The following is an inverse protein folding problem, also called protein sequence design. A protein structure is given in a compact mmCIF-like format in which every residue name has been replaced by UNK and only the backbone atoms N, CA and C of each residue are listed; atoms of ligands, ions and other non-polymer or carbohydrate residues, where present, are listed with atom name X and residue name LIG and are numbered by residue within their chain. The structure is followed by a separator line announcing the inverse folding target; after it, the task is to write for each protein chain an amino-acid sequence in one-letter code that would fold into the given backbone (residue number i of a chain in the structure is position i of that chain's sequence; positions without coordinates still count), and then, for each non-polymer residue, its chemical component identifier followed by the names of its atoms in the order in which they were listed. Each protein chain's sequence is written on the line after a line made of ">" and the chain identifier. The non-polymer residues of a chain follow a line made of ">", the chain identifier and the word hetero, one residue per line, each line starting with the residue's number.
data_IF_421077367070
#
_entry.id   IF_421077367070
#
_cell.length_a   1.000
_cell.length_b   1.000
_cell.length_c   1.000
_cell.angle_alpha   90.00
_cell.angle_beta   90.00
_cell.angle_gamma   90.00
#
_symmetry.space_group_name_H-M   'P 1'
#
loop_
_entity.id
_entity.type
_entity.pdbx_description
1 polymer ?
#
# COMPACT_ATOMS: atom_id res chain seq x y z
N UNK A 1 -18.52 -10.79 4.74
CA UNK A 1 -19.15 -10.00 6.02
C UNK A 1 -17.80 -8.56 5.46
N UNK A 2 -18.64 -7.80 6.87
CA UNK A 2 -18.15 -6.46 6.26
C UNK A 2 -16.62 -6.33 7.07
N UNK A 3 -16.06 -5.13 6.60
CA UNK A 3 -14.73 -4.58 7.20
C UNK A 3 -15.99 -3.71 8.82
N UNK A 4 -14.73 -4.11 9.89
CA UNK A 4 -14.77 -3.06 10.96
C UNK A 4 -14.41 -1.67 11.17
N UNK A 5 -15.11 -0.75 11.10
CA UNK A 5 -13.76 0.42 11.32
C UNK A 5 -14.76 1.17 12.03
N UNK A 6 -14.06 2.22 12.47
CA UNK A 6 -14.59 3.54 13.53
C UNK A 6 -15.69 4.27 13.02
N UNK A 7 -16.26 4.16 13.82
CA UNK A 7 -17.68 5.08 13.82
C UNK A 7 -18.12 5.80 13.00
N UNK A 8 -17.45 7.18 13.35
CA UNK A 8 -17.23 8.39 12.49
C UNK A 8 -15.72 8.82 11.51
N UNK A 9 -15.19 7.24 11.33
CA UNK A 9 -14.26 7.77 10.08
C UNK A 9 -14.99 8.37 9.07
N UNK A 10 -14.38 9.20 7.91
CA UNK A 10 -15.57 9.13 6.87
C UNK A 10 -15.35 8.50 5.72
N UNK A 11 -14.05 7.77 5.96
CA UNK A 11 -13.84 6.95 4.61
C UNK A 11 -15.76 5.87 4.41
N UNK A 12 -16.04 5.70 5.86
CA UNK A 12 -17.67 4.97 5.92
C UNK A 12 -18.57 5.26 5.22
N UNK A 13 -18.79 7.10 5.31
CA UNK A 13 -20.00 7.33 4.19
C UNK A 13 -19.76 6.91 2.79
N UNK A 14 -18.45 7.23 2.41
CA UNK A 14 -18.17 6.77 0.64
C UNK A 14 -18.53 5.81 0.77
N UNK A 15 -17.73 4.56 1.35
CA UNK A 15 -17.76 2.99 1.55
C UNK A 15 -19.30 2.46 1.00
N UNK A 16 -20.25 3.24 1.87
CA UNK A 16 -21.55 2.90 2.11
C UNK A 16 -22.48 3.76 0.58
N UNK A 17 -22.33 4.84 0.61
CA UNK A 17 -22.53 5.14 -0.79
C UNK A 17 -21.98 4.63 -1.85
N UNK A 18 -21.08 3.20 -2.00
CA UNK A 18 -20.77 2.66 -2.98
C UNK A 18 -21.58 1.68 -3.52
N UNK A 19 -21.82 1.09 -2.09
CA UNK A 19 -23.10 -0.30 -1.88
C UNK A 19 -22.16 -1.34 -1.15
N UNK A 20 -20.62 -0.56 -0.63
CA UNK A 20 -19.58 -1.78 -0.02
C UNK A 20 -20.73 -1.51 1.76
N UNK A 21 -20.09 -2.69 1.94
CA UNK A 21 -20.94 -3.06 3.70
C UNK A 21 -19.89 -2.25 4.48
N UNK A 22 -20.25 -1.85 5.13
CA UNK A 22 -19.00 -1.50 6.48
C UNK A 22 -19.77 -2.00 8.19
N UNK A 23 -19.07 -2.22 9.10
CA UNK A 23 -20.14 -2.71 10.06
C UNK A 23 -19.31 -1.48 10.83
N UNK A 24 -19.59 -1.00 11.85
CA UNK A 24 -19.23 -0.04 13.34
C UNK A 24 -19.20 -1.12 14.43
N UNK A 25 -18.67 -0.63 15.88
CA UNK A 25 -17.75 -0.98 16.51
C UNK A 25 -18.99 -1.59 17.30
N UNK A 26 -20.68 -0.87 17.60
CA UNK A 26 -21.48 -1.79 18.18
C UNK A 26 -22.16 -2.81 17.12
N UNK A 27 -22.07 -2.86 15.85
CA UNK A 27 -22.57 -4.12 15.32
C UNK A 27 -21.65 -5.22 15.65
N UNK A 28 -20.49 -5.03 15.29
CA UNK A 28 -19.41 -6.03 15.70
C UNK A 28 -19.51 -6.89 16.74
N UNK A 29 -20.13 -6.55 17.88
CA UNK A 29 -19.61 -6.90 19.21
C UNK A 29 -20.54 -8.03 19.73
N UNK A 30 -21.79 -7.63 18.51
CA UNK A 30 -22.93 -8.59 18.39
C UNK A 30 -22.52 -10.03 18.00
N UNK A 31 -21.56 -9.95 17.08
CA UNK A 31 -21.12 -10.96 16.81
C UNK A 31 -20.05 -12.31 16.90
N UNK A 32 -20.12 -13.62 17.69
CA UNK A 32 -18.96 -14.27 17.83
C UNK A 32 -17.95 -15.27 17.04
N UNK A 33 -17.50 -13.61 16.17
CA UNK A 33 -16.56 -14.07 15.17
C UNK A 33 -15.11 -12.87 15.83
N UNK A 34 -13.65 -13.92 15.79
CA UNK A 34 -12.54 -13.48 15.82
C UNK A 34 -12.22 -12.77 14.19
N UNK A 35 -12.62 -11.19 14.15
CA UNK A 35 -11.83 -10.38 13.20
C UNK A 35 -10.52 -10.66 12.97
N UNK A 36 -9.84 -10.86 11.57
CA UNK A 36 -8.26 -10.55 11.10
C UNK A 36 -7.99 -8.78 11.78
N UNK A 37 -7.27 -8.72 12.77
CA UNK A 37 -6.27 -7.38 12.85
C UNK A 37 -5.64 -7.19 11.53
N UNK A 38 -5.67 -6.05 11.50
CA UNK A 38 -4.91 -5.21 10.05
C UNK A 38 -4.38 -4.00 10.39
N UNK A 39 -3.17 -3.83 11.01
CA UNK A 39 -2.94 -2.60 10.77
C UNK A 39 -2.07 -1.45 9.77
N UNK A 40 -2.82 -0.16 9.51
CA UNK A 40 -2.29 0.42 8.14
C UNK A 40 -1.54 1.32 8.73
N UNK A 41 -0.09 1.49 8.20
CA UNK A 41 1.04 2.17 8.45
C UNK A 41 0.50 3.00 7.19
N UNK A 42 -0.23 4.56 7.82
CA UNK A 42 -0.91 5.72 6.16
C UNK A 42 0.76 6.53 6.04
N UNK A 43 1.50 6.40 5.19
CA UNK A 43 2.64 7.54 4.49
C UNK A 43 2.51 8.44 3.80
N UNK A 44 0.63 8.16 3.16
CA UNK A 44 0.77 8.70 2.02
C UNK A 44 0.27 10.48 2.48
N UNK A 45 0.39 11.48 1.42
CA UNK A 45 -0.06 13.20 2.32
C UNK A 45 -1.24 13.22 2.61
N UNK A 46 -2.02 12.42 1.46
CA UNK A 46 -3.93 12.67 2.09
C UNK A 46 -4.33 11.39 2.18
N UNK A 47 -4.21 11.48 3.34
CA UNK A 47 -4.77 10.07 4.72
C UNK A 47 -6.01 9.81 4.43
N UNK A 48 -6.68 10.54 3.93
CA UNK A 48 -8.45 10.30 4.32
C UNK A 48 -8.69 9.07 2.46
N UNK A 49 -8.01 9.91 1.55
CA UNK A 49 -8.24 9.18 0.28
C UNK A 49 -7.76 7.60 0.45
N UNK A 50 -6.28 7.46 0.91
CA UNK A 50 -5.42 6.31 0.72
C UNK A 50 -6.12 5.23 2.23
N UNK A 51 -6.88 6.10 3.10
CA UNK A 51 -7.48 5.33 4.30
C UNK A 51 -9.30 4.91 3.11
N UNK A 52 -9.72 5.55 2.43
CA UNK A 52 -11.05 4.77 1.44
C UNK A 52 -10.68 3.84 0.53
N UNK A 53 -9.27 4.13 -0.04
CA UNK A 53 -9.01 3.49 -0.98
C UNK A 53 -8.45 1.79 -0.62
N UNK A 54 -7.49 2.00 0.55
CA UNK A 54 -7.31 0.57 1.30
C UNK A 54 -8.78 -0.02 1.52
N UNK A 55 -9.74 0.52 2.44
CA UNK A 55 -10.55 -0.19 2.68
C UNK A 55 -11.48 -0.70 2.24
N UNK A 56 -11.49 -0.20 0.73
CA UNK A 56 -12.58 -0.70 0.14
C UNK A 56 -11.95 -2.10 -0.77
N UNK A 57 -10.68 -1.64 -0.87
CA UNK A 57 -9.70 -3.11 -1.11
C UNK A 57 -9.79 -4.63 -0.04
N UNK A 58 -9.70 -3.66 1.17
CA UNK A 58 -10.19 -4.69 1.86
C UNK A 58 -11.20 -5.27 2.21
N UNK A 59 -12.56 -4.61 1.68
CA UNK A 59 -13.76 -4.91 2.16
C UNK A 59 -14.40 -6.58 0.63
N UNK A 60 -13.33 -6.32 -0.03
CA UNK A 60 -14.01 -7.40 -1.03
C UNK A 60 -13.42 -9.02 -0.43
N UNK A 61 -13.99 -9.06 0.83
CA UNK A 61 -13.48 -10.31 1.73
C UNK A 61 -14.70 -10.78 2.31
N UNK A 62 -14.58 -11.99 2.44
CA UNK A 62 -15.85 -13.10 3.37
C UNK A 62 -15.59 -12.96 4.56
N UNK A 63 -14.41 -12.45 4.53
CA UNK A 63 -13.49 -12.31 6.29
C UNK A 63 -14.08 -11.59 7.24
N UNK A 64 -14.17 -10.84 8.33
CA UNK A 64 -14.61 -10.25 8.93
C UNK A 64 -12.75 -9.41 9.17
N UNK A 65 -12.65 -8.06 8.98
CA UNK A 65 -11.39 -7.75 9.05
C UNK A 65 -11.81 -6.46 10.46
N UNK A 66 -11.03 -5.99 11.14
CA UNK A 66 -10.84 -5.07 12.23
C UNK A 66 -9.69 -4.34 11.42
N UNK A 67 -9.97 -3.00 11.05
CA UNK A 67 -8.63 -2.01 10.56
C UNK A 67 -8.33 -0.95 11.56
N UNK A 68 -6.96 -0.65 12.04
CA UNK A 68 -6.49 0.27 12.70
C UNK A 68 -5.43 0.58 12.02
N UNK A 69 -5.52 2.34 12.38
CA UNK A 69 -4.28 3.17 11.33
C UNK A 69 -3.28 3.56 12.37
N UNK A 70 -1.83 3.40 11.81
CA UNK A 70 -0.85 3.91 12.60
C UNK A 70 0.20 5.40 11.79
N UNK A 71 0.45 6.10 12.51
CA UNK A 71 1.34 7.25 12.11
C UNK A 71 2.78 7.30 12.79
N UNK A 72 2.66 8.08 11.69
CA UNK A 72 4.54 7.61 12.47
C UNK A 72 4.62 9.28 13.13
N UNK A 73 5.10 9.40 14.33
CA UNK A 73 5.68 9.72 15.32
C UNK A 73 6.85 10.90 14.90
N UNK A 74 7.93 10.75 14.31
CA UNK A 74 9.11 11.49 13.62
C UNK A 74 8.49 12.71 12.57
N UNK A 75 7.27 11.98 12.37
CA UNK A 75 6.40 12.99 10.79
C UNK A 75 5.34 13.67 10.74
N UNK A 76 5.46 15.08 10.84
CA UNK A 76 3.95 16.16 10.99
C UNK A 76 3.30 15.49 9.56
N UNK A 77 2.42 15.21 9.35
CA UNK A 77 0.99 15.11 8.33
C UNK A 77 0.75 16.87 7.89
N UNK A 78 1.37 17.14 6.95
CA UNK A 78 0.92 18.57 6.68
C UNK A 78 -0.60 18.76 5.44
N UNK A 79 -1.20 17.66 4.80
CA UNK A 79 -2.23 17.46 4.48
C UNK A 79 -3.38 17.35 5.42
N UNK A 80 -3.47 16.62 6.67
CA UNK A 80 -4.79 16.19 6.88
C UNK A 80 -4.98 17.10 8.57
N UNK A 81 -5.83 17.10 8.62
CA UNK A 81 -6.10 18.12 9.93
C UNK A 81 -5.68 17.35 11.20
N UNK A 82 -5.32 17.78 12.28
CA UNK A 82 -5.04 17.53 13.43
C UNK A 82 -6.00 16.26 14.31
N UNK A 83 -7.33 16.84 14.41
CA UNK A 83 -8.07 16.54 14.91
C UNK A 83 -8.62 14.83 14.13
N UNK A 84 -8.11 14.39 12.98
CA UNK A 84 -8.41 13.09 12.62
C UNK A 84 -7.74 12.64 13.06
N UNK A 85 -6.41 12.94 12.51
CA UNK A 85 -4.92 12.21 13.29
C UNK A 85 -5.64 11.56 14.91
N UNK A 86 -5.64 12.72 15.48
CA UNK A 86 -5.91 12.20 16.80
C UNK A 86 -6.71 11.48 17.29
N UNK A 87 -7.84 11.16 16.72
CA UNK A 87 -9.02 10.58 16.50
C UNK A 87 -9.07 9.11 15.68
N UNK A 88 -8.06 8.91 14.66
CA UNK A 88 -8.33 7.79 13.96
C UNK A 88 -7.08 7.21 14.00
N UNK A 89 -5.83 7.69 14.33
CA UNK A 89 -4.62 6.93 14.05
C UNK A 89 -3.60 7.06 15.67
N UNK A 90 -3.22 5.94 15.30
CA UNK A 90 -2.26 5.41 16.71
C UNK A 90 -0.91 5.86 16.72
N UNK A 91 0.11 6.09 17.58
CA UNK A 91 1.63 6.22 16.76
C UNK A 91 2.19 4.38 17.43
N UNK A 92 2.97 3.91 16.92
CA UNK A 92 3.72 2.81 17.41
C UNK A 92 4.24 2.63 18.82
N UNK A 93 4.43 3.21 19.71
CA UNK A 93 4.47 2.84 20.90
C UNK A 93 3.65 2.91 21.90
N UNK A 94 2.43 2.75 21.24
CA UNK A 94 1.09 2.53 22.10
C UNK A 94 0.50 0.75 21.39
N UNK A 95 1.10 0.66 20.30
CA UNK A 95 1.11 -1.06 19.70
C UNK A 95 2.30 -1.29 19.57
N UNK A 96 3.40 -1.70 20.31
CA UNK A 96 4.43 -2.68 19.94
C UNK A 96 4.07 -3.78 20.67
N UNK A 97 3.57 -3.61 21.47
CA UNK A 97 3.10 -4.85 21.99
C UNK A 97 2.14 -6.12 21.97
N UNK A 98 1.67 -5.19 21.05
CA UNK A 98 0.23 -5.84 20.06
C UNK A 98 1.15 -6.96 19.02
N UNK A 99 0.05 -7.63 18.32
CA UNK A 99 0.13 -8.65 17.77
C UNK A 99 -1.14 -8.65 16.51
N UNK A 100 -1.02 -8.39 15.15
CA UNK A 100 -1.49 -8.81 13.78
C UNK A 100 -1.15 -9.39 13.09
N UNK A 101 -2.68 -10.10 12.27
CA UNK A 101 -2.89 -10.83 11.06
C UNK A 101 -1.95 -10.41 9.81
N UNK A 102 -2.20 -8.71 9.51
CA UNK A 102 -1.76 -8.14 8.27
C UNK A 102 -1.24 -6.86 9.12
N UNK A 103 -0.26 -6.57 8.39
CA UNK A 103 -0.15 -4.78 8.20
C UNK A 103 0.18 -4.60 6.88
N UNK A 104 -0.26 -3.47 6.25
CA UNK A 104 -0.23 -2.75 4.85
C UNK A 104 0.74 -1.15 5.66
N UNK A 105 1.62 -1.20 4.97
CA UNK A 105 2.67 -0.04 4.79
C UNK A 105 2.83 0.71 3.17
N UNK A 106 1.55 1.70 2.91
CA UNK A 106 1.40 2.51 2.12
C UNK A 106 2.31 3.10 1.52
N UNK A 107 2.45 3.47 0.04
CA UNK A 107 4.00 4.32 -0.64
C UNK A 107 3.55 5.72 0.07
N UNK A 108 4.75 6.67 -0.16
CA UNK A 108 4.96 7.67 0.01
C UNK A 108 5.59 8.58 -1.01
N UNK A 109 5.70 10.23 -1.10
CA UNK A 109 6.23 11.07 -2.03
C UNK A 109 7.50 11.39 -1.46
N UNK A 110 8.19 10.49 -0.97
CA UNK A 110 9.67 10.13 -0.84
C UNK A 110 10.63 9.97 -1.92
N UNK A 111 10.37 9.17 -2.83
CA UNK A 111 10.95 8.38 -3.63
C UNK A 111 12.52 8.15 -4.26
N UNK A 112 12.42 9.95 -4.60
CA UNK A 112 13.51 10.69 -5.02
C UNK A 112 14.66 11.24 -4.12
N UNK A 113 14.09 10.60 -2.52
CA UNK A 113 15.14 11.00 -1.88
C UNK A 113 15.82 9.63 -1.40
N UNK A 114 17.35 9.79 -0.88
CA UNK A 114 18.09 9.02 -0.05
C UNK A 114 17.61 8.26 1.30
N UNK A 115 17.16 6.96 1.18
CA UNK A 115 16.63 6.90 2.71
C UNK A 115 16.72 7.81 3.76
N UNK A 116 18.34 7.70 3.89
CA UNK A 116 19.15 8.26 5.13
C UNK A 116 18.80 9.84 5.54
N UNK A 117 17.88 10.24 4.18
CA UNK A 117 17.47 11.43 4.18
C UNK A 117 16.04 11.90 4.61
N UNK A 118 15.43 10.84 4.46
CA UNK A 118 13.93 10.55 5.05
C UNK A 118 14.07 10.54 6.37
N UNK A 119 13.11 11.51 6.96
CA UNK A 119 13.35 11.92 8.54
C UNK A 119 12.08 11.27 9.67
N UNK A 120 11.59 10.06 8.81
CA UNK A 120 11.24 8.93 9.63
C UNK A 120 11.97 7.57 9.65
N UNK A 121 12.90 7.47 8.91
CA UNK A 121 13.33 6.35 8.33
C UNK A 121 13.87 5.38 9.37
N UNK A 122 14.58 6.09 10.29
CA UNK A 122 14.84 5.02 11.60
C UNK A 122 13.41 4.65 12.39
N UNK A 123 12.37 5.23 12.49
CA UNK A 123 11.47 4.76 12.98
C UNK A 123 10.36 3.65 12.32
N UNK A 124 10.79 3.91 10.66
CA UNK A 124 9.92 2.68 9.78
C UNK A 124 11.03 1.90 9.34
N UNK A 125 12.27 1.83 9.94
CA UNK A 125 13.25 0.64 10.23
C UNK A 125 12.66 -0.23 11.36
N UNK A 126 12.20 0.23 12.57
CA UNK A 126 12.07 -0.18 13.72
C UNK A 126 10.60 -0.96 13.35
N UNK A 127 9.84 -0.43 13.19
CA UNK A 127 8.47 -0.82 12.53
C UNK A 127 8.46 -1.91 11.78
N UNK A 128 9.57 -2.22 10.96
CA UNK A 128 9.63 -2.79 9.53
C UNK A 128 10.36 -4.20 10.60
N UNK A 129 11.32 -4.22 11.23
CA UNK A 129 11.61 -5.21 11.95
C UNK A 129 11.04 -5.73 12.82
N UNK A 130 10.36 -4.71 13.94
CA UNK A 130 8.97 -5.23 14.48
C UNK A 130 7.82 -5.98 14.26
N UNK A 131 7.57 -6.12 12.60
CA UNK A 131 6.43 -6.42 11.89
C UNK A 131 6.79 -8.32 11.43
N UNK A 132 8.18 -8.34 11.76
CA UNK A 132 8.41 -9.74 11.41
C UNK A 132 8.45 -10.72 12.58
N UNK A 133 8.26 -10.14 13.70
CA UNK A 133 7.64 -11.05 14.88
C UNK A 133 6.20 -10.56 15.60
N UNK A 134 5.93 -9.65 15.30
CA UNK A 134 4.05 -9.14 15.17
C UNK A 134 3.11 -9.18 14.56
N UNK A 135 4.04 -9.85 13.14
CA UNK A 135 2.73 -9.33 12.10
C UNK A 135 2.63 -10.77 11.30
N UNK A 136 1.62 -11.23 10.81
CA UNK A 136 1.87 -12.16 10.19
C UNK A 136 2.16 -12.32 8.93
N UNK A 137 1.56 -11.37 8.16
CA UNK A 137 2.03 -11.14 6.48
C UNK A 137 1.79 -9.74 6.86
N UNK A 138 3.04 -9.00 6.03
CA UNK A 138 3.39 -7.63 5.80
C UNK A 138 3.36 -7.17 4.56
N UNK A 139 2.18 -6.18 3.94
CA UNK A 139 1.84 -5.78 2.68
C UNK A 139 2.61 -4.81 2.57
N UNK A 140 3.67 -4.32 1.80
CA UNK A 140 4.57 -2.98 1.50
C UNK A 140 4.35 -2.70 0.18
N UNK A 141 3.76 -1.18 -0.12
CA UNK A 141 3.35 -0.68 -1.48
C UNK A 141 4.15 0.07 -2.16
N UNK A 142 4.48 0.43 -3.17
CA UNK A 142 5.44 1.11 -4.04
C UNK A 142 6.43 1.72 -3.38
N UNK A 143 6.53 3.23 -2.53
CA UNK A 143 7.88 3.20 -2.18
C UNK A 143 8.09 2.54 -1.31
N UNK A 144 7.21 1.97 -0.31
CA UNK A 144 7.35 1.33 0.77
C UNK A 144 7.84 -0.38 0.52
N UNK A 145 7.52 -0.49 -0.78
CA UNK A 145 8.24 -1.84 -1.30
C UNK A 145 9.52 -1.89 -1.66
N UNK A 146 9.78 -0.79 -1.87
CA UNK A 146 11.23 -0.41 -2.13
C UNK A 146 12.29 -0.05 -1.22
N UNK A 147 11.38 0.46 0.10
CA UNK A 147 12.39 0.59 1.11
C UNK A 147 12.46 -0.36 2.22
N UNK A 148 11.52 -1.37 1.74
CA UNK A 148 11.18 -2.50 2.68
C UNK A 148 12.37 -3.76 2.25
N UNK A 149 12.82 -3.88 0.63
CA UNK A 149 13.31 -4.79 -0.11
C UNK A 149 14.75 -3.84 0.34
N UNK A 150 15.16 -2.46 0.63
CA UNK A 150 16.44 -1.96 0.72
C UNK A 150 16.39 -2.75 2.48
N UNK A 151 15.91 -2.31 2.92
CA UNK A 151 16.65 -2.72 4.79
C UNK A 151 16.58 -4.10 5.02
N UNK A 152 15.78 -5.19 4.48
CA UNK A 152 15.48 -6.36 4.74
C UNK A 152 16.79 -6.75 3.48
N UNK A 153 17.06 -6.68 2.62
CA UNK A 153 17.72 -7.34 1.57
C UNK A 153 18.91 -6.91 0.96
N UNK A 154 18.99 -5.27 1.39
CA UNK A 154 20.32 -4.49 0.47
C UNK A 154 19.83 -4.48 -1.02
N UNK A 155 18.54 -4.52 -1.37
CA UNK A 155 18.15 -4.09 -2.88
C UNK A 155 17.87 -2.63 -2.77
N UNK A 156 19.01 -2.30 -4.27
CA UNK A 156 18.85 -0.46 -4.01
C UNK A 156 17.65 -0.55 -4.67
N UNK A 157 17.57 0.70 -5.30
CA UNK A 157 16.65 1.43 -5.85
C UNK A 157 17.11 2.44 -6.96
N UNK A 158 16.38 2.75 -8.12
CA UNK A 158 17.17 3.17 -9.29
C UNK A 158 16.54 4.12 -9.39
N UNK A 159 16.54 5.89 -9.80
CA UNK A 159 16.29 6.37 -10.79
C UNK A 159 15.56 6.25 -11.94
N UNK A 160 14.78 6.93 -12.89
CA UNK A 160 14.21 6.24 -13.96
C UNK A 160 14.31 7.36 -14.49
N UNK A 161 14.62 7.42 -16.02
CA UNK A 161 14.87 8.90 -16.59
C UNK A 161 13.81 9.62 -16.99
N UNK A 162 12.34 8.93 -16.91
CA UNK A 162 11.03 9.14 -17.29
C UNK A 162 10.25 8.43 -15.88
N UNK A 163 9.30 9.50 -15.57
CA UNK A 163 8.44 8.91 -14.44
C UNK A 163 7.58 7.84 -15.35
N UNK A 164 7.41 6.69 -14.40
CA UNK A 164 6.63 5.55 -14.69
C UNK A 164 5.16 5.77 -14.16
N UNK A 165 4.11 6.02 -14.96
CA UNK A 165 2.92 6.34 -15.25
C UNK A 165 1.32 5.98 -16.17
N UNK A 166 0.31 5.53 -15.20
CA UNK A 166 -0.33 4.96 -16.18
C UNK A 166 -0.55 3.17 -15.43
N UNK A 167 -1.82 2.36 -16.66
CA UNK A 167 -1.70 1.26 -15.82
C UNK A 167 -1.24 -0.02 -16.95
N UNK A 168 -0.20 -0.92 -16.69
CA UNK A 168 0.62 -1.31 -17.09
C UNK A 168 0.19 -3.10 -16.86
N UNK A 169 -0.08 -3.88 -17.49
CA UNK A 169 -0.20 -5.32 -18.12
C UNK A 169 1.19 -6.05 -17.24
N UNK A 170 1.14 -7.00 -16.08
CA UNK A 170 1.82 -8.13 -15.77
C UNK A 170 2.02 -9.25 -15.80
N UNK A 171 2.62 -10.37 -15.90
CA UNK A 171 3.15 -11.74 -16.00
C UNK A 171 2.90 -11.96 -15.48
N UNK A 172 1.78 -13.20 -14.33
CA UNK A 172 2.12 -13.99 -13.14
C UNK A 172 2.84 -15.25 -13.46
N UNK A 173 4.57 -14.84 -13.02
CA UNK A 173 5.04 -16.12 -13.25
C UNK A 173 4.71 -17.40 -12.50
N UNK A 174 4.51 -17.33 -11.18
CA UNK A 174 4.05 -18.83 -10.15
C UNK A 174 2.96 -18.85 -10.02
N UNK A 175 2.20 -19.28 -10.38
CA UNK A 175 0.59 -19.39 -10.27
C UNK A 175 0.04 -20.64 -9.28
N UNK A 176 1.56 -21.55 -8.81
CA UNK A 176 0.92 -22.17 -7.80
C UNK A 176 1.12 -21.65 -6.52
N UNK A 177 2.18 -20.74 -6.18
CA UNK A 177 2.11 -19.99 -5.20
C UNK A 177 0.69 -19.68 -4.31
N UNK A 178 0.03 -19.48 -3.43
CA UNK A 178 -0.94 -19.48 -2.59
C UNK A 178 -1.38 -18.04 -2.67
N UNK A 179 -0.65 -16.82 -2.43
CA UNK A 179 -0.78 -15.17 -2.85
C UNK A 179 -1.50 -15.45 -4.45
N UNK A 180 -0.95 -15.86 -5.76
CA UNK A 180 -1.05 -15.32 -6.57
C UNK A 180 -1.80 -16.79 -7.61
N UNK A 181 -2.38 -17.81 -6.46
CA UNK A 181 -2.82 -19.10 -7.22
C UNK A 181 -4.23 -18.49 -8.03
N UNK A 182 -5.20 -17.63 -7.68
CA UNK A 182 -6.16 -16.88 -8.09
C UNK A 182 -6.57 -16.02 -9.28
N UNK A 183 -5.33 -15.63 -9.65
CA UNK A 183 -4.99 -14.62 -10.32
C UNK A 183 -4.97 -15.11 -11.80
N UNK A 184 -5.48 -14.17 -12.63
CA UNK A 184 -5.43 -13.97 -14.15
C UNK A 184 -3.77 -14.48 -14.46
N UNK A 185 -3.49 -14.85 -15.64
CA UNK A 185 -2.40 -15.19 -16.16
C UNK A 185 -1.43 -13.53 -16.41
N UNK A 186 -2.45 -12.52 -16.62
CA UNK A 186 -1.88 -11.57 -16.30
C UNK A 186 -2.50 -10.53 -15.71
N UNK A 187 -2.31 -9.72 -15.11
CA UNK A 187 -2.54 -8.66 -13.91
C UNK A 187 -2.65 -6.99 -14.76
N UNK A 188 -3.45 -6.17 -14.47
CA UNK A 188 -3.42 -4.70 -14.48
C UNK A 188 -2.92 -4.33 -13.32
N UNK A 189 -1.96 -3.65 -13.41
CA UNK A 189 -1.81 -2.62 -12.12
C UNK A 189 -1.17 -0.92 -12.22
N UNK A 190 -2.02 -0.07 -11.74
CA UNK A 190 -1.61 1.17 -11.93
C UNK A 190 -0.29 1.19 -11.17
N UNK A 191 0.72 2.63 -11.88
CA UNK A 191 1.73 2.78 -11.61
C UNK A 191 1.90 4.36 -11.63
N UNK A 192 2.56 4.98 -10.69
CA UNK A 192 2.91 6.15 -10.40
C UNK A 192 4.43 6.47 -9.86
N UNK A 193 5.44 6.32 -10.57
CA UNK A 193 6.71 6.52 -9.85
C UNK A 193 7.95 7.37 -10.10
N UNK A 194 8.74 7.93 -9.61
CA UNK A 194 10.00 8.31 -10.74
C UNK A 194 11.02 6.84 -10.18
N UNK A 195 10.97 5.98 -9.71
CA UNK A 195 12.07 5.34 -9.38
C UNK A 195 11.82 3.65 -9.28
N UNK A 196 12.74 2.71 -9.05
CA UNK A 196 12.48 1.03 -9.56
C UNK A 196 13.04 0.26 -8.34
N UNK A 197 13.23 -0.90 -8.85
CA UNK A 197 13.94 -2.05 -8.21
C UNK A 197 14.43 -3.26 -9.35
N UNK A 198 15.73 -3.29 -10.12
CA UNK A 198 15.85 -4.11 -10.60
C UNK A 198 15.36 -5.41 -10.55
N UNK A 199 14.97 -6.87 -11.62
CA UNK A 199 15.01 -7.66 -11.22
C UNK A 199 16.44 -8.93 -11.18
N UNK A 200 17.87 -8.14 -12.12
CA UNK A 200 18.79 -8.98 -11.22
C UNK A 200 19.19 -8.55 -9.68
N UNK A 201 18.50 -7.16 -9.24
CA UNK A 201 19.12 -7.08 -7.81
C UNK A 201 18.27 -8.41 -6.60
N UNK A 202 17.24 -8.21 -7.20
CA UNK A 202 16.26 -9.29 -6.24
C UNK A 202 16.74 -10.28 -6.41
N UNK A 203 17.14 -10.94 -7.70
CA UNK A 203 17.15 -12.29 -8.19
C UNK A 203 18.93 -12.41 -7.70
N UNK A 204 19.14 -11.68 -6.61
CA UNK A 204 20.88 -12.41 -5.87
C UNK A 204 20.27 -12.84 -4.87
N UNK A 205 19.03 -12.42 -4.14
CA UNK A 205 18.35 -13.08 -2.88
C UNK A 205 17.31 -14.20 -3.29
N UNK A 206 17.94 -15.73 -2.84
CA UNK A 206 17.49 -16.58 -2.71
C UNK A 206 16.08 -16.77 -2.09
N UNK A 207 15.79 -16.37 -1.32
CA UNK A 207 14.83 -15.62 -0.25
C UNK A 207 13.57 -14.94 -1.14
N UNK A 208 13.62 -14.27 -1.66
CA UNK A 208 13.28 -14.02 -2.70
C UNK A 208 12.83 -14.00 -3.95
N UNK A 209 10.98 -14.41 -4.10
CA UNK A 209 10.37 -14.92 -5.16
C UNK A 209 9.73 -13.95 -5.83
N UNK A 210 10.40 -13.94 -6.86
CA UNK A 210 9.58 -13.05 -8.08
C UNK A 210 8.04 -13.88 -8.40
N UNK A 211 6.78 -12.99 -8.39
CA UNK A 211 5.72 -13.63 -8.69
C UNK A 211 4.84 -12.82 -9.99
N UNK A 212 5.61 -11.90 -10.10
CA UNK A 212 4.85 -10.74 -11.29
C UNK A 212 5.94 -9.70 -12.16
N UNK A 213 5.66 -9.42 -13.12
CA UNK A 213 6.70 -8.63 -13.87
C UNK A 213 5.99 -8.03 -15.05
N UNK A 214 6.47 -7.29 -15.64
CA UNK A 214 6.20 -6.49 -17.08
C UNK A 214 7.23 -6.22 -17.61
N UNK A 215 7.63 -6.91 -19.21
CA UNK A 215 8.84 -5.97 -19.58
C UNK A 215 8.78 -4.27 -19.66
N UNK A 216 8.00 -3.55 -19.72
CA UNK A 216 8.12 -2.34 -19.54
C UNK A 216 8.06 -1.61 -18.41
N UNK A 217 6.82 -1.98 -17.02
CA UNK A 217 7.38 -1.65 -15.59
C UNK A 217 7.78 -2.57 -14.83
N UNK A 218 9.00 -3.28 -15.41
CA UNK A 218 9.52 -3.98 -14.91
C UNK A 218 8.79 -5.17 -13.70
N UNK A 219 9.25 -5.26 -12.34
CA UNK A 219 8.69 -5.99 -11.39
C UNK A 219 7.36 -5.62 -10.58
N UNK A 220 6.76 -6.43 -10.58
CA UNK A 220 5.25 -5.67 -9.93
C UNK A 220 5.28 -6.31 -8.38
N UNK A 221 5.63 -7.37 -8.36
CA UNK A 221 5.25 -8.50 -6.70
C UNK A 221 6.79 -9.37 -6.64
N UNK A 222 6.86 -9.55 -5.51
CA UNK A 222 7.78 -10.05 -4.42
C UNK A 222 7.62 -10.80 -3.51
N UNK A 223 8.05 -11.88 -3.09
CA UNK A 223 7.55 -12.48 -1.79
C UNK A 223 8.45 -13.10 -0.61
N UNK A 224 8.45 -12.71 0.35
CA UNK A 224 9.46 -13.59 1.05
C UNK A 224 8.52 -14.14 2.06
N UNK A 225 8.79 -15.61 1.71
CA UNK A 225 8.38 -16.40 3.20
C UNK A 225 9.26 -16.89 4.35
N UNK A 226 9.10 -16.45 5.63
CA UNK A 226 10.03 -16.45 6.66
C UNK A 226 8.96 -17.30 8.01
N UNK A 227 9.65 -18.51 8.59
CA UNK A 227 9.20 -19.48 9.11
C UNK A 227 7.25 -19.18 8.87
N UNK A 228 6.72 -18.77 9.82
CA UNK A 228 4.98 -18.72 9.69
C UNK A 228 4.96 -17.66 9.05
N UNK A 229 5.58 -16.56 9.03
CA UNK A 229 5.37 -15.22 8.23
C UNK A 229 5.80 -14.72 6.98
N UNK A 230 5.03 -13.62 6.25
CA UNK A 230 5.21 -12.71 5.11
C UNK A 230 5.72 -11.84 4.90
N UNK A 231 6.39 -11.42 3.79
CA UNK A 231 6.66 -9.84 3.41
C UNK A 231 6.29 -10.20 1.87
N UNK A 232 5.13 -9.64 1.51
CA UNK A 232 4.84 -8.97 0.36
C UNK A 232 5.30 -7.66 -0.27
N UNK A 233 5.98 -7.20 -1.22
CA UNK A 233 6.58 -6.26 -2.36
C UNK A 233 6.07 -6.08 -3.06
N UNK A 234 4.60 -4.66 -3.85
CA UNK A 234 4.28 -4.58 -4.58
C UNK A 234 4.97 -3.37 -5.27
N UNK A 235 5.16 -3.11 -6.42
CA UNK A 235 6.06 -2.11 -7.16
C UNK A 235 5.30 -0.72 -7.50
N UNK A 236 3.48 -1.65 -7.70
CA UNK A 236 2.77 -0.70 -8.07
C UNK A 236 1.48 -0.04 -7.43
N UNK A 237 0.02 0.58 -7.67
CA UNK A 237 -0.40 0.46 -6.77
C UNK A 237 -2.01 0.02 -7.08
N UNK A 238 -2.45 -1.10 -6.26
CA UNK A 238 -3.43 -2.25 -6.24
C UNK A 238 -4.56 -1.19 -5.82
N UNK A 239 -4.54 -0.24 -4.63
CA UNK A 239 -5.47 0.63 -4.13
C UNK A 239 -6.10 1.47 -4.60
N UNK A 240 -5.34 1.90 -6.51
CA UNK A 240 -5.33 3.40 -6.51
C UNK A 240 -7.00 2.76 -6.80
N UNK A 241 -7.95 3.76 -7.46
CA UNK A 241 -9.24 3.96 -7.79
C UNK A 241 -9.00 4.66 -8.94
N UNK A 242 -10.46 4.37 -9.59
CA UNK A 242 -10.40 4.71 -11.39
C UNK A 242 -9.97 6.27 -11.15
N UNK A 243 -9.80 7.42 -10.56
CA UNK A 243 -9.82 8.87 -10.90
C UNK A 243 -8.69 9.28 -10.40
N UNK A 244 -7.77 8.39 -9.65
CA UNK A 244 -6.34 8.54 -8.85
C UNK A 244 -5.55 9.42 -9.88
N UNK A 245 -5.25 8.57 -11.01
CA UNK A 245 -3.97 8.84 -11.66
C UNK A 245 -4.23 9.99 -12.66
N UNK A 246 -5.69 10.18 -12.70
CA UNK A 246 -5.97 11.40 -13.68
C UNK A 246 -5.72 12.86 -12.53
N UNK A 247 -6.44 12.83 -11.53
CA UNK A 247 -5.93 13.65 -10.45
C UNK A 247 -4.38 13.85 -10.12
N UNK A 248 -3.85 12.92 -10.15
CA UNK A 248 -2.31 12.99 -9.80
C UNK A 248 -2.11 13.83 -11.28
N UNK A 249 -2.40 13.66 -12.13
CA UNK A 249 -1.63 14.58 -13.48
C UNK A 249 -2.21 15.66 -13.75
N UNK A 250 -3.57 16.01 -13.64
CA UNK A 250 -4.03 17.54 -12.95
C UNK A 250 -3.27 18.48 -11.64
N UNK A 251 -3.22 17.39 -10.71
CA UNK A 251 -2.36 18.10 -9.48
C UNK A 251 -0.90 18.25 -9.87
N UNK A 252 -0.30 18.05 -10.95
CA UNK A 252 0.48 18.22 -11.36
C UNK A 252 1.14 19.00 -12.47
N UNK A 253 0.31 18.98 -13.66
CA UNK A 253 -0.35 20.55 -14.57
C UNK A 253 -0.24 21.40 -13.50
N UNK A 254 -1.09 21.75 -12.55
CA UNK A 254 -1.42 22.68 -11.54
C UNK A 254 -0.23 23.12 -11.51
N UNK A 255 0.65 22.21 -11.09
CA UNK A 255 1.85 22.62 -10.26
C UNK A 255 2.80 22.81 -11.16
N UNK A 256 2.64 23.54 -12.85
CA UNK A 256 3.60 24.08 -13.41
C UNK A 256 4.63 22.85 -14.26
N UNK A 257 4.19 21.70 -13.60
CA UNK A 257 4.90 20.57 -14.32
C UNK A 257 4.68 20.23 -15.78
N UNK A 258 5.26 19.44 -16.21
CA UNK A 258 4.72 18.90 -17.81
C UNK A 258 4.59 17.51 -17.84
N UNK A 259 3.67 16.91 -17.19
CA UNK A 259 3.79 15.69 -17.22
C UNK A 259 3.62 14.75 -17.93
N UNK A 260 3.46 13.50 -18.56
CA UNK A 260 3.38 12.55 -19.56
C UNK A 260 2.03 12.13 -19.05
N UNK A 261 1.07 12.35 -20.15
CA UNK A 261 -0.36 11.86 -20.00
C UNK A 261 -0.11 9.81 -18.99
N UNK A 262 -1.46 9.80 -17.87
CA UNK A 262 -0.77 8.11 -17.84
C UNK A 262 -0.87 7.18 -18.65
N UNK A 263 -0.08 5.93 -19.33
CA UNK A 263 -0.11 5.51 -20.19
C UNK A 263 -1.05 4.23 -19.60
N UNK A 264 -2.19 3.64 -20.90
CA UNK A 264 -3.12 3.01 -20.73
C UNK A 264 -4.03 3.51 -19.97
N UNK A 265 -4.42 4.44 -19.28
CA UNK A 265 -5.62 5.10 -18.85
C UNK A 265 -6.48 5.95 -20.00
N UNK A 266 -7.41 5.62 -19.33
CA UNK A 266 -8.53 6.35 -20.07
C UNK A 266 -9.89 6.80 -19.34
N UNK A 267 -9.09 8.40 -18.86
CA UNK A 267 -10.82 8.60 -18.15
C UNK A 267 -11.73 9.49 -19.26
N UNK A 268 -13.05 9.53 -18.62
CA UNK A 268 -14.29 9.78 -19.88
C UNK A 268 -13.83 11.41 -20.10
N UNK A 269 -13.00 12.08 -19.20
CA UNK A 269 -12.92 13.46 -19.41
C UNK A 269 -11.69 13.65 -21.06
N UNK A 270 -11.01 12.60 -21.56
CA UNK A 270 -10.09 12.83 -22.26
C UNK A 270 -11.06 12.31 -23.94
N UNK A 271 -12.26 11.92 -23.59
CA UNK A 271 -13.02 11.58 -24.67
C UNK A 271 -13.50 12.82 -25.55
N UNK A 272 -13.42 13.47 -25.12
CA UNK A 272 -13.94 14.98 -26.16
C UNK A 272 -12.93 15.60 -26.62
#
# INVERSE_FOLDING_TARGET
>A
MPIKIQKELPAKAILESENIFVMDEDRAISQDIRPLQILILNLMPIKEDTETQILRALSNTPLQVDCSFLMMKSHQSKNTSQSHLNKFYTFFDDIKNEKYDGMIITGAPVECMDYDKVNYWDELCEIMEWSKTHVTSTLHICWAAQAGLYYHFGVPKYDRAEKLTGVFTHEILKKKVPLVRSMDDYVNCPHSRNTEVRLEDILKHPELEVLAKSDEAGVLLVLNEYGSGSQVFIQGHPEYDRMTLGNEYHRDVAKGLNPALPKNYRSEEHTS
#
